data_IF_350680838158
#
_entry.id   IF_350680838158
#
_cell.length_a   1.000
_cell.length_b   1.000
_cell.length_c   1.000
_cell.angle_alpha   90.00
_cell.angle_beta   90.00
_cell.angle_gamma   90.00
#
_symmetry.space_group_name_H-M   'P 1'
#
loop_
_entity.id
_entity.type
_entity.pdbx_description
1 polymer ?
#
# COMPACT_ATOMS: atom_id res chain seq x y z
N UNK A 1 -25.40 -35.57 6.60
CA UNK A 1 -23.87 -36.05 7.33
C UNK A 1 -23.69 -34.72 7.77
N UNK A 2 -23.83 -34.56 9.45
CA UNK A 2 -22.64 -34.05 10.18
C UNK A 2 -21.35 -33.87 10.03
N UNK A 3 -21.39 -32.38 9.96
CA UNK A 3 -21.07 -31.98 11.72
C UNK A 3 -19.45 -32.06 12.10
N UNK A 4 -18.71 -31.46 12.27
CA UNK A 4 -18.38 -30.42 12.85
C UNK A 4 -16.92 -29.58 13.49
N UNK A 5 -17.16 -28.27 13.48
CA UNK A 5 -16.09 -27.24 13.95
C UNK A 5 -15.93 -27.85 15.39
N UNK A 6 -13.94 -27.83 15.42
CA UNK A 6 -13.93 -27.91 17.03
C UNK A 6 -12.71 -26.68 17.33
N UNK A 7 -13.31 -25.84 18.45
CA UNK A 7 -12.70 -24.95 19.15
C UNK A 7 -12.39 -25.17 20.28
N UNK A 8 -11.05 -25.02 21.24
CA UNK A 8 -10.74 -25.77 21.99
C UNK A 8 -10.32 -24.35 23.40
N UNK A 9 -11.42 -24.43 24.17
CA UNK A 9 -11.67 -23.55 25.05
C UNK A 9 -11.40 -24.06 26.76
N UNK A 10 -10.52 -23.89 27.66
CA UNK A 10 -10.65 -24.74 29.14
C UNK A 10 -10.38 -23.07 29.42
N UNK A 11 -11.43 -23.00 30.40
CA UNK A 11 -12.65 -23.01 31.68
C UNK A 11 -11.28 -22.96 32.45
N UNK A 12 -11.36 -22.06 33.71
CA UNK A 12 -12.16 -21.30 35.00
C UNK A 12 -12.31 -22.45 36.21
N UNK A 13 -11.97 -21.36 36.75
CA UNK A 13 -12.49 -21.23 38.39
C UNK A 13 -11.38 -20.34 39.23
N UNK A 14 -12.54 -19.24 40.14
CA UNK A 14 -13.16 -19.59 40.65
C UNK A 14 -12.70 -18.39 41.78
N UNK A 15 -13.39 -17.16 42.54
CA UNK A 15 -12.95 -16.36 43.12
C UNK A 15 -13.27 -16.84 44.81
N UNK A 16 -12.63 -16.76 46.13
CA UNK A 16 -13.04 -17.01 47.19
C UNK A 16 -12.43 -15.74 48.02
N UNK A 17 -13.23 -14.54 48.04
CA UNK A 17 -13.73 -13.85 49.22
C UNK A 17 -13.51 -14.43 51.03
N UNK A 18 -12.51 -13.79 51.19
CA UNK A 18 -12.45 -14.09 52.91
C UNK A 18 -12.00 -12.68 53.30
N UNK A 19 -13.18 -12.03 53.94
CA UNK A 19 -13.34 -11.10 54.70
C UNK A 19 -12.16 -11.56 56.26
N UNK A 20 -11.16 -10.90 56.47
CA UNK A 20 -10.74 -11.37 58.15
C UNK A 20 -10.48 -9.56 58.35
N UNK A 21 -10.92 -9.58 59.84
CA UNK A 21 -10.88 -8.73 60.56
C UNK A 21 -9.22 -8.26 61.36
N UNK A 22 -9.10 -7.19 61.23
CA UNK A 22 -7.77 -6.45 62.07
C UNK A 22 -7.83 -6.81 63.26
N UNK A 23 -6.86 -7.07 63.89
CA UNK A 23 -6.27 -6.33 64.72
C UNK A 23 -5.34 -5.05 64.84
N UNK A 24 -5.61 -4.64 65.34
CA UNK A 24 -4.74 -3.11 65.84
C UNK A 24 -3.34 -3.32 66.48
N UNK A 25 -2.34 -2.14 66.04
CA UNK A 25 -0.96 -1.96 66.57
C UNK A 25 0.20 -2.83 66.70
N UNK A 26 1.27 -3.01 65.85
CA UNK A 26 2.42 -2.77 66.27
C UNK A 26 3.14 -1.94 66.06
N UNK A 27 4.20 -0.44 66.37
CA UNK A 27 4.65 -0.02 64.79
C UNK A 27 5.71 -0.44 64.21
N UNK A 28 5.88 -0.61 63.27
CA UNK A 28 6.60 -1.06 62.63
C UNK A 28 7.82 -0.44 62.44
N UNK A 29 8.91 -1.13 62.91
CA UNK A 29 10.38 0.06 62.92
C UNK A 29 10.43 -0.32 60.91
N UNK A 30 10.37 0.77 60.62
CA UNK A 30 10.86 0.82 59.42
C UNK A 30 12.30 0.89 58.96
N UNK A 31 12.90 -0.13 58.12
CA UNK A 31 14.22 -0.03 58.08
C UNK A 31 14.59 1.09 57.64
N UNK A 32 15.97 1.30 58.26
CA UNK A 32 16.70 2.65 57.80
C UNK A 32 16.74 2.41 56.14
N UNK A 33 16.20 3.99 55.51
CA UNK A 33 16.55 3.82 54.23
C UNK A 33 17.69 3.20 54.05
N UNK A 34 17.87 2.59 53.56
CA UNK A 34 19.22 1.98 52.50
C UNK A 34 19.47 3.39 51.62
N UNK A 35 20.50 4.37 52.09
CA UNK A 35 21.07 5.17 51.30
C UNK A 35 22.18 3.97 50.53
N UNK A 36 21.22 4.33 49.15
CA UNK A 36 22.52 3.82 48.27
C UNK A 36 23.76 4.28 47.86
N UNK A 37 24.64 4.01 47.64
CA UNK A 37 26.04 4.34 47.65
C UNK A 37 25.76 5.62 46.50
N UNK A 38 26.39 6.88 46.76
CA UNK A 38 26.21 7.80 46.04
C UNK A 38 26.72 8.02 44.36
N UNK A 39 27.94 6.75 44.38
CA UNK A 39 28.28 6.29 42.96
C UNK A 39 27.42 5.64 41.92
N UNK A 40 26.19 4.91 42.22
CA UNK A 40 24.57 4.70 42.10
C UNK A 40 23.95 6.09 42.14
N UNK A 41 23.93 7.47 42.18
CA UNK A 41 23.47 8.40 42.08
C UNK A 41 23.27 8.28 40.53
N UNK A 42 22.43 8.22 39.94
CA UNK A 42 21.60 8.37 38.48
C UNK A 42 22.83 9.62 37.63
N UNK A 43 23.53 9.02 37.27
CA UNK A 43 24.30 9.87 36.08
C UNK A 43 22.71 10.70 35.36
N UNK A 44 23.11 12.26 35.72
CA UNK A 44 21.52 12.31 34.90
C UNK A 44 22.30 12.25 33.67
N UNK A 45 20.98 11.60 32.60
CA UNK A 45 20.34 11.60 31.46
C UNK A 45 20.62 12.62 30.61
N UNK A 46 21.60 13.17 30.19
CA UNK A 46 21.79 14.62 29.64
C UNK A 46 21.81 14.88 28.21
N UNK A 47 21.49 13.61 27.60
CA UNK A 47 21.52 13.34 26.39
C UNK A 47 20.20 13.73 25.93
N UNK A 48 20.21 15.03 25.42
CA UNK A 48 18.56 15.75 24.37
C UNK A 48 17.93 14.57 24.29
N UNK A 49 16.63 13.93 24.71
CA UNK A 49 15.90 13.00 24.61
C UNK A 49 14.99 13.62 23.41
N UNK A 50 15.14 13.54 22.18
CA UNK A 50 14.47 13.57 20.85
C UNK A 50 12.80 13.42 20.96
N UNK A 51 12.30 14.64 21.65
CA UNK A 51 10.69 14.30 22.14
C UNK A 51 10.12 13.81 20.64
N UNK A 52 9.21 12.63 20.50
CA UNK A 52 8.63 12.39 19.56
C UNK A 52 7.36 12.91 19.15
N UNK A 53 7.67 13.45 17.84
CA UNK A 53 6.82 14.43 17.22
C UNK A 53 5.68 13.78 16.66
N UNK A 54 4.38 13.69 17.06
CA UNK A 54 3.13 13.25 16.37
C UNK A 54 3.48 14.07 14.99
N UNK A 55 2.87 13.26 14.13
CA UNK A 55 2.52 13.99 12.82
C UNK A 55 1.17 13.42 12.64
N UNK A 56 0.36 14.53 12.39
CA UNK A 56 -0.84 14.25 11.83
C UNK A 56 -1.36 14.49 10.55
N UNK A 57 -2.00 13.72 9.97
CA UNK A 57 -2.58 13.52 8.83
C UNK A 57 -3.82 13.88 8.97
N UNK A 58 -4.50 13.53 7.39
CA UNK A 58 -6.03 13.72 7.85
C UNK A 58 -6.96 12.74 7.78
N UNK A 59 -8.22 12.61 8.47
CA UNK A 59 -8.50 11.74 8.63
C UNK A 59 -8.83 10.52 7.47
N UNK A 60 -8.69 11.08 6.01
CA UNK A 60 -9.01 10.26 4.75
C UNK A 60 -7.68 9.35 4.38
N UNK A 61 -6.52 9.74 5.46
CA UNK A 61 -4.96 9.21 4.51
C UNK A 61 -5.16 8.03 4.39
N UNK A 62 -5.62 7.15 5.66
CA UNK A 62 -5.56 5.43 5.51
C UNK A 62 -6.51 4.62 4.27
N UNK A 63 -7.97 5.96 4.31
CA UNK A 63 -8.99 5.12 2.98
C UNK A 63 -8.36 5.34 1.53
N UNK A 64 -7.70 6.53 1.69
CA UNK A 64 -6.90 6.82 0.16
C UNK A 64 -6.30 5.87 -0.14
N UNK A 65 -5.18 5.35 0.94
CA UNK A 65 -4.19 4.22 0.68
C UNK A 65 -4.47 3.06 0.60
N UNK A 66 -5.91 2.71 1.17
CA UNK A 66 -6.44 1.38 0.95
C UNK A 66 -6.71 1.08 -0.49
N UNK A 67 -7.51 2.16 -1.10
CA UNK A 67 -7.83 2.64 -2.47
C UNK A 67 -7.01 2.14 -3.27
N UNK A 68 -5.43 2.91 -3.24
CA UNK A 68 -4.45 3.04 -3.54
C UNK A 68 -4.37 1.85 -3.94
N UNK A 69 -4.38 1.21 -2.87
CA UNK A 69 -3.45 -0.57 -2.76
C UNK A 69 -4.22 -1.08 -3.39
N UNK A 70 -5.64 -1.28 -3.28
CA UNK A 70 -6.27 -2.29 -4.11
C UNK A 70 -6.61 -1.80 -5.67
N UNK A 71 -6.65 -0.78 -6.07
CA UNK A 71 -6.54 -0.55 -7.55
C UNK A 71 -5.03 -0.85 -8.07
N UNK A 72 -4.12 -0.86 -7.15
CA UNK A 72 -2.59 -1.48 -7.89
C UNK A 72 -2.76 -3.16 -7.60
N UNK A 73 -3.35 -3.67 -7.19
CA UNK A 73 -3.70 -5.38 -7.17
C UNK A 73 -4.39 -5.78 -8.70
N UNK A 74 -5.96 -4.24 -8.69
CA UNK A 74 -6.89 -4.72 -9.73
C UNK A 74 -6.22 -4.59 -11.42
N UNK A 75 -4.94 -3.84 -11.39
CA UNK A 75 -4.15 -3.57 -12.35
C UNK A 75 -3.43 -5.25 -13.51
N UNK A 76 -3.35 -5.90 -12.34
CA UNK A 76 -2.21 -7.45 -12.36
C UNK A 76 -3.23 -7.95 -13.22
N UNK A 77 -4.56 -8.29 -13.57
CA UNK A 77 -5.53 -8.85 -13.95
C UNK A 77 -6.26 -8.40 -15.28
N UNK A 78 -5.75 -6.90 -15.19
CA UNK A 78 -6.22 -6.15 -16.41
C UNK A 78 -5.10 -6.18 -17.65
N UNK A 79 -3.73 -6.04 -17.08
CA UNK A 79 -2.47 -5.94 -17.44
C UNK A 79 -2.47 -7.27 -18.00
N UNK A 80 -2.75 -9.24 -17.22
CA UNK A 80 -2.48 -10.03 -18.58
C UNK A 80 -3.57 -9.70 -19.45
N UNK A 81 -5.16 -9.60 -19.72
CA UNK A 81 -5.94 -9.51 -20.27
C UNK A 81 -5.48 -8.81 -21.50
N UNK A 82 -5.09 -7.46 -21.15
CA UNK A 82 -4.71 -6.54 -22.24
C UNK A 82 -3.43 -6.75 -23.21
N UNK A 83 -2.76 -7.74 -22.19
CA UNK A 83 -1.21 -8.25 -23.15
C UNK A 83 -1.94 -9.03 -23.78
N UNK A 84 -2.65 -10.04 -23.88
CA UNK A 84 -3.36 -11.11 -24.33
C UNK A 84 -4.35 -10.86 -25.46
N UNK A 85 -5.28 -9.74 -25.49
CA UNK A 85 -6.29 -8.94 -26.84
C UNK A 85 -5.12 -8.76 -27.63
N UNK A 86 -3.97 -7.52 -26.35
CA UNK A 86 -3.17 -7.10 -27.75
C UNK A 86 -2.36 -7.77 -28.67
N UNK A 87 -2.02 -8.53 -27.95
CA UNK A 87 -1.01 -9.77 -28.57
C UNK A 87 -1.99 -10.13 -30.00
N UNK A 88 -3.26 -10.56 -29.35
CA UNK A 88 -4.04 -10.68 -30.75
C UNK A 88 -4.07 -9.72 -32.18
N UNK A 89 -4.22 -8.13 -31.78
CA UNK A 89 -5.08 -7.72 -32.47
C UNK A 89 -3.08 -6.92 -33.29
N UNK A 90 -2.10 -7.00 -32.37
CA UNK A 90 -0.66 -7.27 -32.70
C UNK A 90 -0.50 -8.15 -34.04
N UNK A 91 -1.09 -9.57 -34.10
CA UNK A 91 -1.05 -10.56 -35.28
C UNK A 91 -1.33 -10.50 -36.09
N UNK A 92 -2.88 -10.39 -35.52
CA UNK A 92 -4.01 -10.21 -36.65
C UNK A 92 -4.57 -9.05 -37.51
N UNK A 93 -4.18 -7.77 -36.95
CA UNK A 93 -4.89 -6.51 -37.15
C UNK A 93 -6.37 -7.13 -37.26
N UNK A 94 -6.64 -6.13 -38.73
CA UNK A 94 -8.33 -6.09 -38.73
C UNK A 94 -8.70 -7.66 -39.13
N UNK A 95 -8.14 -8.75 -38.92
CA UNK A 95 -8.50 -9.97 -38.98
C UNK A 95 -9.05 -10.41 -37.46
N UNK A 96 -8.62 -9.60 -36.46
CA UNK A 96 -8.24 -10.26 -34.94
C UNK A 96 -9.73 -10.56 -34.82
N UNK A 97 -10.02 -11.64 -33.51
CA UNK A 97 -11.17 -11.69 -33.06
C UNK A 97 -12.06 -10.60 -32.51
N UNK A 98 -13.31 -10.38 -32.19
CA UNK A 98 -14.08 -9.56 -31.45
C UNK A 98 -13.99 -9.30 -30.61
N UNK A 99 -13.28 -10.40 -29.83
CA UNK A 99 -12.77 -10.39 -28.16
C UNK A 99 -11.75 -9.79 -27.70
N UNK A 100 -10.71 -9.82 -28.59
CA UNK A 100 -9.57 -8.89 -28.56
C UNK A 100 -9.76 -7.57 -29.29
N UNK A 101 -10.30 -6.78 -29.88
CA UNK A 101 -10.89 -6.08 -30.53
C UNK A 101 -11.84 -5.02 -29.18
N UNK A 102 -13.05 -5.45 -29.16
CA UNK A 102 -13.78 -5.17 -27.95
C UNK A 102 -12.87 -5.21 -26.53
N UNK A 103 -12.56 -6.30 -26.41
CA UNK A 103 -12.03 -6.37 -24.83
C UNK A 103 -10.68 -5.70 -25.03
N UNK A 104 -9.95 -5.27 -25.73
CA UNK A 104 -9.25 -4.46 -25.40
C UNK A 104 -9.28 -3.20 -25.29
N UNK A 105 -10.32 -2.91 -26.18
CA UNK A 105 -10.75 -1.08 -25.93
C UNK A 105 -11.48 -1.18 -24.32
N UNK A 106 -12.25 -2.33 -24.14
CA UNK A 106 -13.07 -1.99 -22.45
C UNK A 106 -12.05 -2.06 -22.01
N UNK A 107 -10.97 -3.26 -21.89
CA UNK A 107 -9.79 -2.94 -20.66
C UNK A 107 -8.78 -2.23 -20.48
N UNK A 108 -8.62 -1.46 -21.73
CA UNK A 108 -8.04 -0.15 -21.78
C UNK A 108 -8.54 1.05 -21.34
N UNK A 109 -10.21 1.18 -20.93
CA UNK A 109 -10.72 2.31 -20.72
C UNK A 109 -11.08 2.02 -18.69
N UNK A 110 -10.88 0.49 -18.56
CA UNK A 110 -10.76 0.18 -17.25
C UNK A 110 -9.39 0.32 -16.17
N UNK A 111 -8.41 0.12 -17.01
CA UNK A 111 -7.19 0.31 -16.78
C UNK A 111 -7.26 2.67 -16.54
N UNK A 112 -7.55 2.86 -17.63
CA UNK A 112 -7.53 4.27 -17.59
C UNK A 112 -8.18 5.00 -16.13
N UNK A 113 -9.17 3.99 -15.82
CA UNK A 113 -10.24 4.51 -14.62
C UNK A 113 -9.22 4.54 -13.12
N UNK A 114 -8.92 2.98 -13.38
CA UNK A 114 -8.28 2.47 -12.16
C UNK A 114 -7.11 3.63 -11.97
N UNK A 115 -6.31 3.85 -12.89
CA UNK A 115 -4.98 4.64 -13.20
C UNK A 115 -5.56 5.83 -12.24
N UNK A 116 -6.73 6.70 -13.10
CA UNK A 116 -6.86 7.76 -12.95
C UNK A 116 -7.37 7.62 -11.24
N UNK A 117 -8.09 7.25 -10.87
CA UNK A 117 -8.36 6.94 -9.20
C UNK A 117 -6.65 6.58 -8.50
N UNK A 118 -5.99 5.73 -8.90
CA UNK A 118 -4.67 5.79 -8.14
C UNK A 118 -4.38 7.15 -8.30
N UNK A 119 -4.10 7.25 -9.00
CA UNK A 119 -3.02 9.27 -9.76
C UNK A 119 -3.78 10.08 -8.35
N UNK A 120 -4.84 10.23 -8.31
CA UNK A 120 -5.72 11.12 -7.50
C UNK A 120 -5.62 10.60 -5.92
N UNK A 121 -5.68 9.74 -5.67
CA UNK A 121 -5.45 8.95 -4.37
C UNK A 121 -3.92 9.06 -3.88
N UNK A 122 -3.16 8.50 -4.76
CA UNK A 122 -1.76 8.40 -4.28
C UNK A 122 -1.11 9.73 -4.35
N UNK A 123 -1.45 10.84 -4.93
CA UNK A 123 -0.74 12.34 -5.07
C UNK A 123 -1.56 13.22 -3.92
N UNK A 124 -2.24 12.63 -3.57
CA UNK A 124 -3.35 13.21 -2.42
C UNK A 124 -2.63 12.61 -1.20
N UNK A 125 -2.30 11.93 -1.16
CA UNK A 125 -1.74 11.28 0.15
C UNK A 125 -0.53 11.45 0.08
N UNK A 126 0.65 11.81 -0.49
CA UNK A 126 2.19 12.14 -1.18
C UNK A 126 2.00 13.36 -0.43
N UNK A 127 0.93 14.37 -0.75
CA UNK A 127 0.87 15.78 -0.44
C UNK A 127 0.24 16.10 1.16
N UNK A 128 -0.04 15.13 1.76
CA UNK A 128 -1.16 15.08 3.24
C UNK A 128 0.42 14.60 3.79
N UNK A 129 1.31 13.40 3.62
CA UNK A 129 2.57 12.98 4.16
C UNK A 129 3.49 14.05 4.01
N UNK A 130 3.34 14.78 3.13
CA UNK A 130 4.22 15.65 2.67
C UNK A 130 5.69 16.05 3.90
N UNK A 131 5.22 16.15 5.29
CA UNK A 131 5.92 16.53 6.49
C UNK A 131 6.61 15.83 7.45
N UNK A 132 6.11 13.87 7.00
CA UNK A 132 6.56 12.79 6.93
C UNK A 132 7.49 12.14 6.42
N UNK A 133 9.09 12.21 7.15
CA UNK A 133 10.13 12.14 6.57
C UNK A 133 10.65 10.88 6.08
N UNK A 134 10.00 9.99 7.23
CA UNK A 134 10.20 8.56 7.33
C UNK A 134 9.60 7.86 6.07
N UNK A 135 10.30 7.42 5.21
CA UNK A 135 10.11 6.36 3.83
C UNK A 135 9.93 8.09 2.73
N UNK A 136 9.89 8.95 3.00
CA UNK A 136 9.99 10.24 1.91
C UNK A 136 10.48 10.03 0.73
N UNK A 137 11.92 9.36 0.38
CA UNK A 137 12.35 9.19 -0.62
C UNK A 137 11.37 8.05 -1.59
N UNK A 138 11.02 6.98 -0.75
CA UNK A 138 10.53 5.93 -1.03
C UNK A 138 8.96 6.17 -1.95
N UNK A 139 8.03 7.08 -1.01
CA UNK A 139 6.68 7.61 -1.81
C UNK A 139 7.16 8.48 -2.89
N UNK A 140 8.14 9.70 -3.16
CA UNK A 140 8.56 10.22 -4.61
C UNK A 140 8.85 10.03 -5.19
N UNK A 141 10.00 8.51 -5.09
CA UNK A 141 9.91 7.50 -6.22
C UNK A 141 8.97 6.80 -6.91
N UNK A 142 8.38 6.55 -5.78
CA UNK A 142 6.97 5.54 -6.03
C UNK A 142 5.86 6.60 -7.69
N UNK A 143 5.74 7.52 -6.64
CA UNK A 143 4.92 8.78 -7.06
C UNK A 143 5.47 9.20 -8.77
N UNK A 144 7.06 9.36 -8.87
CA UNK A 144 7.53 9.45 -10.14
C UNK A 144 6.95 8.48 -11.32
N UNK A 145 7.57 7.18 -10.83
CA UNK A 145 7.31 6.02 -11.45
C UNK A 145 5.79 5.81 -11.68
N UNK A 146 4.91 6.27 -11.11
CA UNK A 146 3.02 6.28 -11.38
C UNK A 146 3.02 6.87 -12.36
N UNK A 147 3.28 8.16 -12.40
CA UNK A 147 3.11 10.02 -13.16
C UNK A 147 3.71 9.16 -14.91
N UNK A 148 4.95 8.54 -14.84
CA UNK A 148 5.87 8.40 -15.39
C UNK A 148 4.88 6.94 -16.52
N UNK A 149 4.45 5.93 -15.70
CA UNK A 149 3.41 4.88 -16.11
C UNK A 149 2.12 5.57 -17.07
N UNK A 150 1.35 6.43 -15.99
CA UNK A 150 0.30 7.21 -16.60
C UNK A 150 0.44 8.33 -17.53
N UNK A 151 1.38 8.79 -17.96
CA UNK A 151 1.75 9.84 -18.76
C UNK A 151 2.12 8.39 -20.12
N UNK A 152 2.92 7.47 -19.77
CA UNK A 152 2.83 6.42 -21.40
C UNK A 152 1.57 5.39 -21.59
N UNK A 153 0.94 5.12 -20.92
CA UNK A 153 -0.40 4.79 -21.28
C UNK A 153 -1.27 5.76 -21.51
N UNK A 154 -1.43 7.19 -21.07
CA UNK A 154 -2.00 8.16 -21.97
C UNK A 154 -1.87 8.40 -23.75
N UNK A 155 -0.59 8.73 -23.48
CA UNK A 155 0.45 8.28 -24.76
C UNK A 155 -0.05 7.34 -25.77
N UNK A 156 0.15 5.97 -25.26
CA UNK A 156 -0.31 5.07 -25.95
C UNK A 156 -1.80 5.26 -26.13
N UNK A 157 -2.91 4.98 -25.70
CA UNK A 157 -3.85 5.33 -25.69
C UNK A 157 -4.92 6.22 -26.78
N UNK A 158 -3.84 7.52 -26.59
CA UNK A 158 -4.69 8.76 -26.74
C UNK A 158 -4.26 9.05 -28.57
N UNK A 159 -2.81 8.80 -28.72
CA UNK A 159 -1.87 9.06 -29.59
C UNK A 159 -1.78 7.95 -30.69
N UNK A 160 -0.95 6.88 -29.77
CA UNK A 160 -0.78 5.60 -30.85
C UNK A 160 -1.69 4.98 -31.14
N UNK A 161 -2.85 4.55 -30.55
CA UNK A 161 -4.10 4.50 -31.14
C UNK A 161 -4.60 4.28 -32.51
N UNK A 162 -4.74 5.75 -32.68
CA UNK A 162 -5.13 5.74 -33.99
C UNK A 162 -4.46 5.29 -34.99
N UNK A 163 -3.32 5.42 -34.74
CA UNK A 163 -2.07 5.03 -36.10
C UNK A 163 -2.24 3.47 -35.78
N UNK A 164 -2.31 2.70 -34.95
CA UNK A 164 -1.87 1.19 -34.53
C UNK A 164 -3.03 0.38 -35.61
N UNK A 165 -4.19 1.17 -36.12
CA UNK A 165 -4.31 0.31 -36.69
C UNK A 165 -4.49 0.42 -38.63
N UNK A 166 -3.55 1.41 -38.84
CA UNK A 166 -2.62 1.63 -39.84
C UNK A 166 -1.64 1.10 -40.54
N UNK A 167 -1.24 0.75 -39.45
CA UNK A 167 0.78 0.04 -39.51
C UNK A 167 0.85 -0.64 -38.85
N UNK A 168 2.01 -1.23 -38.78
CA UNK A 168 2.91 -2.41 -38.32
C UNK A 168 3.40 -2.05 -37.53
N UNK A 169 4.02 -0.49 -38.06
CA UNK A 169 5.18 0.15 -37.27
C UNK A 169 4.40 0.79 -36.15
N UNK A 170 3.18 1.34 -36.26
CA UNK A 170 2.48 1.78 -35.31
C UNK A 170 1.80 0.75 -34.01
N UNK A 171 1.72 -0.05 -34.64
CA UNK A 171 1.23 -0.90 -33.64
C UNK A 171 2.50 -1.16 -32.70
N UNK A 172 3.82 -1.70 -33.72
CA UNK A 172 4.82 -2.13 -32.95
C UNK A 172 5.17 -0.90 -31.74
N UNK A 173 5.37 0.30 -32.42
CA UNK A 173 5.18 1.47 -30.74
C UNK A 173 3.80 1.44 -30.25
N UNK A 174 2.92 0.91 -30.67
CA UNK A 174 1.77 1.34 -29.54
C UNK A 174 2.33 0.04 -27.99
N UNK A 175 2.46 -0.85 -28.94
CA UNK A 175 3.12 -2.42 -27.78
C UNK A 175 4.03 -1.85 -27.54
N UNK A 176 5.33 -1.51 -27.99
CA UNK A 176 6.74 -1.29 -27.11
C UNK A 176 6.08 -0.25 -25.71
N UNK A 177 5.36 1.12 -26.05
CA UNK A 177 5.41 2.20 -25.20
C UNK A 177 4.25 0.93 -24.25
N UNK A 178 3.42 0.58 -24.48
CA UNK A 178 1.95 -0.29 -23.88
C UNK A 178 3.02 -1.29 -22.37
N UNK A 179 3.96 -1.83 -23.18
CA UNK A 179 4.98 -2.58 -22.60
C UNK A 179 5.77 -1.85 -21.35
N UNK A 180 6.25 -1.14 -21.46
CA UNK A 180 7.23 -0.30 -21.04
C UNK A 180 6.58 0.48 -19.88
N UNK A 181 5.62 1.42 -20.21
CA UNK A 181 4.46 1.53 -19.15
C UNK A 181 4.42 0.60 -18.25
N UNK A 182 3.52 -0.53 -18.71
CA UNK A 182 3.40 -1.35 -17.59
C UNK A 182 4.76 -2.02 -16.71
N UNK A 183 5.48 -2.24 -16.91
CA UNK A 183 6.97 -2.74 -16.51
C UNK A 183 7.07 -1.63 -15.38
N UNK A 184 7.22 -0.29 -15.72
CA UNK A 184 6.94 0.80 -14.94
C UNK A 184 6.00 0.84 -13.91
N UNK A 185 4.91 0.69 -13.95
CA UNK A 185 3.21 0.48 -12.82
C UNK A 185 3.42 -0.67 -12.13
N UNK A 186 4.01 -2.27 -12.96
CA UNK A 186 4.50 -3.14 -12.11
C UNK A 186 5.67 -2.72 -11.25
N UNK A 187 6.91 -2.08 -11.42
CA UNK A 187 7.62 -1.43 -10.75
C UNK A 187 7.08 -0.82 -9.37
N UNK A 188 6.39 0.41 -9.82
CA UNK A 188 5.72 1.38 -8.33
C UNK A 188 4.71 0.14 -7.62
N UNK A 189 4.33 -0.75 -8.51
CA UNK A 189 3.34 -1.73 -7.67
C UNK A 189 3.98 -2.69 -6.62
N UNK A 190 5.32 -3.14 -6.84
CA UNK A 190 6.03 -3.92 -6.32
C UNK A 190 6.88 -2.87 -4.90
N UNK A 191 7.04 -1.84 -5.51
CA UNK A 191 7.30 -1.07 -3.97
C UNK A 191 6.31 -0.93 -3.04
N UNK A 192 4.91 -0.65 -3.27
CA UNK A 192 4.06 -0.88 -2.35
C UNK A 192 3.98 -1.88 -1.36
N UNK A 193 3.47 -3.24 -2.29
CA UNK A 193 3.80 -4.36 -1.48
C UNK A 193 5.05 -4.87 -0.72
N UNK A 194 6.30 -4.41 -0.75
CA UNK A 194 7.77 -5.13 -0.10
C UNK A 194 7.83 -3.88 0.66
N UNK A 195 7.52 -2.66 1.04
CA UNK A 195 7.42 -1.67 2.06
C UNK A 195 6.13 -1.06 2.36
N UNK A 196 4.95 -2.25 2.95
CA UNK A 196 4.14 -1.75 3.92
C UNK A 196 4.27 -1.77 5.35
N UNK A 197 4.78 -0.94 5.37
CA UNK A 197 5.76 -0.27 6.90
C UNK A 197 4.60 0.69 7.38
#
# INVERSE_FOLDING_TARGET
MHSSALALLLALAGPTDTTRVVPDSAPVAMPSRLELPLSLQLQADTTPRRRRKSIEVSEWYERRLRIHRYGAYAMIPLFVFQAAAGNELYQKGSGADGWARNGHRIGATGLATVFGVNTVTGLWNLWDSRVVEQGRTRRTLHALLMLASDAGFAYAGIKLSEDAEQSADARRKHRNTAYASMGVALTGAGMMVLWRD
#
